data_IF_133454976725
#
_entry.id   IF_133454976725
#
_cell.length_a   1.000
_cell.length_b   1.000
_cell.length_c   1.000
_cell.angle_alpha   90.00
_cell.angle_beta   90.00
_cell.angle_gamma   90.00
#
_symmetry.space_group_name_H-M   'P 1'
#
loop_
_entity.id
_entity.type
_entity.pdbx_description
1 polymer ?
#
# COMPACT_ATOMS: atom_id res chain seq x y z
N UNK A 1 7.76 17.32 23.69
CA UNK A 1 6.28 16.92 23.63
C UNK A 1 6.10 16.13 22.68
N UNK A 2 5.09 14.50 22.90
CA UNK A 2 5.07 13.74 22.28
C UNK A 2 4.15 14.25 21.23
N UNK A 3 3.96 13.86 19.65
CA UNK A 3 3.63 14.29 18.39
C UNK A 3 1.74 14.04 18.59
N UNK A 4 1.67 12.50 19.56
CA UNK A 4 0.32 12.85 19.71
C UNK A 4 -0.51 13.55 21.05
N UNK A 5 0.43 14.00 22.19
CA UNK A 5 -0.07 15.29 22.54
C UNK A 5 -0.94 16.25 22.28
N UNK A 6 0.23 16.54 21.46
CA UNK A 6 -0.46 18.10 20.38
C UNK A 6 -1.52 17.67 19.72
N UNK A 7 -1.98 16.46 18.89
CA UNK A 7 -3.28 15.97 18.20
C UNK A 7 -4.20 15.73 19.29
N UNK A 8 -4.23 15.10 20.64
CA UNK A 8 -5.15 15.31 21.51
C UNK A 8 -4.97 16.77 21.91
N UNK A 9 -4.37 17.52 22.29
CA UNK A 9 -4.69 19.25 22.11
C UNK A 9 -5.47 19.62 21.53
N UNK A 10 -5.36 19.64 20.45
CA UNK A 10 -6.00 20.11 18.88
C UNK A 10 -7.46 19.58 18.87
N UNK A 11 -7.69 18.31 19.23
CA UNK A 11 -8.85 17.70 19.85
C UNK A 11 -9.45 18.01 20.64
N UNK A 12 -9.67 18.29 21.51
CA UNK A 12 -9.53 19.45 22.91
C UNK A 12 -9.97 20.99 22.41
N UNK A 13 -9.33 21.78 21.86
CA UNK A 13 -9.37 23.24 20.73
C UNK A 13 -10.54 22.83 20.27
N UNK A 14 -10.84 22.37 19.56
CA UNK A 14 -12.04 22.38 18.51
C UNK A 14 -13.05 21.54 19.12
N UNK A 15 -13.10 21.47 20.12
CA UNK A 15 -14.12 20.36 20.39
C UNK A 15 -14.63 18.70 20.55
N UNK A 16 -13.43 18.62 19.74
CA UNK A 16 -14.16 16.82 19.18
C UNK A 16 -13.28 15.94 20.42
N UNK A 17 -14.17 14.99 20.85
CA UNK A 17 -13.63 14.03 22.00
C UNK A 17 -12.78 13.33 21.35
N UNK A 18 -11.73 12.99 22.02
CA UNK A 18 -10.51 11.74 21.48
C UNK A 18 -10.66 10.35 21.17
N UNK A 19 -11.53 9.64 21.51
CA UNK A 19 -12.24 8.82 21.57
C UNK A 19 -12.95 8.58 19.82
N UNK A 20 -13.75 9.74 19.36
CA UNK A 20 -14.28 9.46 18.18
C UNK A 20 -13.08 9.60 17.16
N UNK A 21 -12.25 10.42 17.29
CA UNK A 21 -10.57 10.52 16.26
C UNK A 21 -9.89 9.22 16.94
N UNK A 22 -9.46 7.93 17.50
CA UNK A 22 -9.25 7.47 17.99
C UNK A 22 -9.95 6.16 17.06
N UNK A 23 -11.28 6.09 17.00
CA UNK A 23 -12.35 5.02 16.64
C UNK A 23 -12.15 5.39 15.13
N UNK A 24 -12.05 6.64 14.54
CA UNK A 24 -11.77 6.82 13.23
C UNK A 24 -10.94 6.45 12.78
N UNK A 25 -9.87 6.94 13.25
CA UNK A 25 -8.29 6.53 13.17
C UNK A 25 -8.14 4.89 13.13
N UNK A 26 -8.42 3.77 14.00
CA UNK A 26 -8.83 2.54 13.49
C UNK A 26 -9.89 2.13 12.57
N UNK A 27 -10.33 2.38 11.82
CA UNK A 27 -11.37 2.39 10.76
C UNK A 27 -10.57 2.87 9.72
N UNK A 28 -9.72 4.27 9.51
CA UNK A 28 -9.02 3.95 8.81
C UNK A 28 -7.94 2.95 7.91
N UNK A 29 -7.10 3.20 9.28
CA UNK A 29 -6.13 1.87 9.05
C UNK A 29 -6.70 0.94 8.80
N UNK A 30 -7.93 0.21 9.30
CA UNK A 30 -8.44 -0.74 8.69
C UNK A 30 -8.80 -1.05 7.69
N UNK A 31 -9.52 0.53 6.67
CA UNK A 31 -9.45 0.68 5.37
C UNK A 31 -8.30 0.47 4.41
N UNK A 32 -7.50 1.35 5.22
CA UNK A 32 -5.92 1.32 3.89
C UNK A 32 -5.36 -0.16 3.97
N UNK A 33 -5.29 -0.81 5.18
CA UNK A 33 -5.05 -2.54 4.63
C UNK A 33 -5.90 -3.44 4.15
N UNK A 34 -7.40 -3.22 3.89
CA UNK A 34 -7.75 -3.66 3.11
C UNK A 34 -7.83 -3.40 1.81
N UNK A 35 -7.62 -2.46 1.32
CA UNK A 35 -7.42 -1.53 0.24
C UNK A 35 -6.28 -1.59 -0.33
N UNK A 36 -5.32 -2.07 0.52
CA UNK A 36 -3.80 -2.42 0.07
C UNK A 36 -3.54 -3.63 -0.05
N UNK A 37 -4.51 -4.30 0.43
CA UNK A 37 -4.05 -5.91 1.07
C UNK A 37 -4.01 -6.46 -0.48
N UNK A 38 -4.80 -6.28 -1.45
CA UNK A 38 -4.89 -7.22 -2.99
C UNK A 38 -3.36 -6.87 -3.58
N UNK A 39 -3.09 -5.14 -3.04
CA UNK A 39 -1.77 -4.98 -3.78
C UNK A 39 -0.46 -5.65 -3.56
N UNK A 40 -0.26 -6.08 -1.93
CA UNK A 40 0.66 -6.97 -1.18
C UNK A 40 0.71 -8.26 -1.97
N UNK A 41 -0.73 -8.49 -2.03
CA UNK A 41 -0.63 -10.43 -2.31
C UNK A 41 0.06 -10.45 -3.74
N UNK A 42 -0.63 -9.66 -4.41
CA UNK A 42 -0.09 -9.65 -5.85
C UNK A 42 1.55 -9.34 -5.94
N UNK A 43 2.79 -8.47 -5.33
CA UNK A 43 3.69 -8.30 -5.34
C UNK A 43 4.38 -9.32 -4.50
N UNK A 44 4.01 -9.87 -3.61
CA UNK A 44 4.06 -11.23 -2.10
C UNK A 44 4.04 -12.71 -3.48
N UNK A 45 3.08 -12.61 -4.12
CA UNK A 45 2.96 -13.73 -5.12
C UNK A 45 4.20 -13.61 -5.96
N UNK A 46 4.07 -12.48 -7.02
CA UNK A 46 4.95 -12.20 -8.06
C UNK A 46 6.64 -12.36 -7.28
N UNK A 47 6.78 -11.82 -6.24
CA UNK A 47 8.63 -11.79 -5.59
C UNK A 47 8.86 -13.05 -5.69
N UNK A 48 7.40 -13.84 -5.06
CA UNK A 48 7.78 -15.29 -4.41
C UNK A 48 8.05 -16.53 -5.65
N UNK A 49 7.36 -16.54 -6.62
CA UNK A 49 7.76 -16.97 -8.01
C UNK A 49 9.05 -16.37 -8.60
N UNK A 50 9.40 -15.56 -8.70
CA UNK A 50 10.47 -14.53 -8.96
C UNK A 50 11.63 -15.14 -8.26
N UNK A 51 11.88 -15.35 -6.90
CA UNK A 51 12.60 -15.96 -5.78
C UNK A 51 12.60 -17.49 -6.08
N UNK A 52 12.07 -18.47 -6.91
CA UNK A 52 12.26 -19.76 -7.01
C UNK A 52 12.71 -20.49 -5.91
N UNK A 53 11.87 -20.28 -4.86
CA UNK A 53 12.33 -21.10 -4.21
C UNK A 53 12.94 -20.69 -2.92
N UNK A 54 13.98 -19.53 -3.09
CA UNK A 54 15.02 -18.99 -1.90
C UNK A 54 14.29 -18.57 -0.97
N UNK A 55 13.89 -18.62 0.30
CA UNK A 55 13.29 -18.15 1.37
C UNK A 55 14.01 -17.17 2.01
N UNK A 56 14.83 -17.32 1.69
CA UNK A 56 15.91 -15.64 2.30
C UNK A 56 15.10 -14.80 1.86
N UNK A 57 15.18 -14.69 0.76
CA UNK A 57 14.22 -13.08 -0.02
C UNK A 57 12.86 -13.06 0.07
N UNK A 58 12.14 -13.73 0.82
CA UNK A 58 10.61 -13.44 0.53
C UNK A 58 10.22 -12.46 1.17
N UNK A 59 10.69 -11.87 2.39
CA UNK A 59 10.72 -10.63 2.59
C UNK A 59 10.73 -9.18 2.20
N UNK A 60 11.84 -9.21 1.11
CA UNK A 60 12.15 -8.39 -0.09
C UNK A 60 10.96 -7.47 -0.72
N UNK A 61 9.85 -8.24 -0.51
CA UNK A 61 8.71 -8.26 -1.73
C UNK A 61 8.20 -6.50 -1.83
N UNK A 62 7.85 -6.18 -1.23
CA UNK A 62 8.21 -4.35 -0.86
C UNK A 62 8.98 -3.58 -2.07
N UNK A 63 10.30 -4.35 -2.43
CA UNK A 63 11.33 -2.89 -3.33
C UNK A 63 12.22 -4.09 -3.77
N UNK A 64 11.81 -5.61 -3.91
CA UNK A 64 12.87 -6.32 -4.52
C UNK A 64 12.97 -6.68 -6.26
N UNK A 65 11.65 -5.98 -6.75
CA UNK A 65 11.55 -5.94 -8.29
C UNK A 65 12.41 -4.78 -8.57
N UNK A 66 12.38 -3.61 -8.08
CA UNK A 66 12.76 -2.14 -8.52
C UNK A 66 14.54 -2.35 -7.97
N UNK A 67 15.16 -3.04 -6.73
CA UNK A 67 16.16 -3.20 -6.29
C UNK A 67 16.72 -4.09 -7.36
N UNK A 68 15.95 -5.46 -7.52
CA UNK A 68 17.22 -6.37 -7.95
C UNK A 68 17.18 -6.24 -10.14
N UNK A 69 15.85 -5.94 -10.42
CA UNK A 69 15.74 -6.09 -11.48
C UNK A 69 15.18 -4.44 -12.47
N UNK A 70 14.44 -3.70 -11.55
CA UNK A 70 14.96 -2.06 -11.95
C UNK A 70 15.59 -1.57 -13.49
N UNK A 71 17.00 -1.91 -13.43
CA UNK A 71 18.02 -1.34 -14.36
C UNK A 71 17.46 -2.49 -15.58
N UNK A 72 16.84 -3.30 -15.31
CA UNK A 72 16.15 -4.17 -16.72
C UNK A 72 15.26 -3.83 -17.22
N UNK A 73 14.32 -3.97 -16.43
CA UNK A 73 12.55 -2.69 -17.01
C UNK A 73 13.01 -1.33 -17.55
N UNK A 74 13.96 -0.67 -17.24
CA UNK A 74 14.15 0.57 -17.43
C UNK A 74 15.03 0.48 -19.03
N UNK A 75 15.60 -0.51 -18.99
CA UNK A 75 15.94 -0.49 -20.58
C UNK A 75 15.35 -0.70 -21.51
N UNK A 76 14.15 -1.69 -20.97
CA UNK A 76 12.85 -2.04 -22.30
C UNK A 76 12.96 -3.63 -22.21
N UNK A 77 13.93 -4.61 -21.76
CA UNK A 77 14.15 -5.34 -22.10
C UNK A 77 13.70 -6.35 -20.64
N UNK A 78 12.29 -6.58 -20.42
CA UNK A 78 12.02 -7.46 -19.76
C UNK A 78 11.56 -9.00 -19.71
N UNK A 79 12.06 -9.43 -20.95
CA UNK A 79 12.19 -11.02 -20.92
C UNK A 79 13.23 -11.35 -20.41
N UNK A 80 14.32 -10.73 -20.11
CA UNK A 80 15.29 -10.96 -18.91
C UNK A 80 15.50 -11.01 -17.80
N UNK A 81 14.25 -10.42 -16.89
CA UNK A 81 13.89 -10.81 -16.10
C UNK A 81 13.37 -12.07 -15.37
N UNK A 82 13.93 -12.97 -14.57
CA UNK A 82 13.75 -14.13 -13.92
C UNK A 82 12.87 -14.39 -13.87
N UNK A 83 12.27 -15.84 -14.83
CA UNK A 83 10.89 -15.97 -14.58
C UNK A 83 9.81 -15.62 -14.98
N UNK A 84 10.24 -14.20 -16.27
CA UNK A 84 8.79 -13.39 -16.44
C UNK A 84 7.64 -13.97 -16.92
N UNK A 85 7.65 -15.08 -17.72
CA UNK A 85 6.82 -15.81 -18.44
C UNK A 85 6.06 -15.90 -16.98
N UNK A 86 6.40 -16.91 -15.83
CA UNK A 86 5.75 -17.46 -15.16
C UNK A 86 4.99 -16.56 -13.97
N UNK A 87 6.07 -15.50 -13.71
CA UNK A 87 5.40 -14.25 -12.99
C UNK A 87 4.09 -13.90 -13.49
N UNK A 88 3.99 -13.57 -14.56
CA UNK A 88 2.59 -13.48 -15.41
C UNK A 88 1.75 -14.58 -14.87
N UNK A 89 1.95 -15.27 -16.01
CA UNK A 89 0.78 -16.55 -15.86
C UNK A 89 0.25 -16.91 -14.41
N UNK A 90 1.54 -17.09 -13.34
CA UNK A 90 1.35 -17.09 -12.01
C UNK A 90 -0.19 -16.52 -11.07
N UNK A 91 0.33 -15.35 -11.75
CA UNK A 91 -0.20 -14.15 -11.15
C UNK A 91 -1.47 -13.69 -12.33
N UNK A 92 -1.80 -13.80 -13.03
CA UNK A 92 -2.90 -13.99 -13.43
C UNK A 92 -4.09 -15.05 -13.52
N UNK A 93 -3.28 -16.03 -13.23
CA UNK A 93 -4.44 -17.57 -12.29
C UNK A 93 -4.87 -17.04 -11.28
N UNK A 94 -4.33 -16.10 -10.21
CA UNK A 94 -4.81 -15.51 -9.26
C UNK A 94 -5.79 -13.92 -9.19
N UNK A 95 -5.29 -13.53 -10.19
CA UNK A 95 -5.52 -11.83 -10.26
C UNK A 95 -6.09 -11.92 -11.53
N UNK A 96 -7.25 -12.14 -12.49
CA UNK A 96 -7.73 -12.39 -13.75
C UNK A 96 -7.86 -11.45 -14.45
N UNK A 97 -7.08 -9.89 -13.32
CA UNK A 97 -6.84 -8.50 -13.81
C UNK A 97 -6.23 -8.05 -14.64
N UNK A 98 -4.77 -8.97 -14.30
CA UNK A 98 -3.32 -8.91 -15.08
C UNK A 98 -3.94 -10.19 -16.34
N UNK A 99 -4.84 -10.37 -16.83
CA UNK A 99 -5.51 -11.83 -17.45
C UNK A 99 -5.01 -10.81 -19.56
N UNK A 100 -5.01 -11.55 -20.04
CA UNK A 100 -4.77 -11.38 -21.52
C UNK A 100 -3.66 -10.29 -21.87
N UNK A 101 -4.74 -9.42 -22.86
CA UNK A 101 -3.32 -8.84 -23.91
C UNK A 101 -3.49 -7.36 -23.12
N UNK A 102 -2.26 -7.41 -22.78
CA UNK A 102 -0.82 -5.96 -22.45
C UNK A 102 -1.45 -6.34 -20.68
N UNK A 103 -1.62 -7.44 -20.29
CA UNK A 103 -1.64 -8.10 -18.94
C UNK A 103 -0.43 -8.46 -18.15
N UNK A 104 0.90 -8.30 -19.11
CA UNK A 104 2.25 -8.11 -18.46
C UNK A 104 2.74 -7.24 -18.15
N UNK A 105 2.31 -6.42 -19.06
CA UNK A 105 3.18 -5.30 -19.31
C UNK A 105 2.49 -3.99 -17.55
N UNK A 106 1.07 -4.49 -17.71
CA UNK A 106 0.22 -3.94 -16.87
C UNK A 106 0.67 -4.17 -14.92
N UNK A 107 1.34 -5.30 -15.36
CA UNK A 107 1.81 -6.25 -14.03
C UNK A 107 3.34 -5.78 -13.88
N UNK A 108 4.12 -6.11 -14.98
CA UNK A 108 5.37 -5.56 -14.81
C UNK A 108 5.34 -3.58 -13.95
N UNK A 109 4.80 -3.15 -14.91
CA UNK A 109 4.28 -1.77 -14.39
C UNK A 109 4.13 -1.57 -13.12
N UNK A 110 2.96 -2.09 -12.69
CA UNK A 110 2.94 -2.24 -11.40
C UNK A 110 3.65 -3.02 -10.23
N UNK A 111 4.58 -3.55 -10.43
CA UNK A 111 5.57 -4.51 -9.76
C UNK A 111 6.59 -3.54 -9.57
N UNK A 112 7.37 -2.62 -10.64
CA UNK A 112 8.01 -1.71 -10.46
C UNK A 112 7.74 -0.43 -9.91
N UNK A 113 6.80 0.39 -10.00
CA UNK A 113 6.01 1.24 -8.75
C UNK A 113 6.17 1.32 -7.47
N UNK A 114 6.28 2.58 -7.15
CA UNK A 114 6.63 2.14 -5.64
C UNK A 114 5.29 1.81 -4.95
N UNK A 115 5.75 0.51 -3.85
CA UNK A 115 4.88 0.09 -3.04
C UNK A 115 4.58 1.23 -1.82
N UNK A 116 3.08 1.36 -2.15
CA UNK A 116 2.56 2.44 -1.20
C UNK A 116 2.90 1.38 0.68
N UNK A 117 2.90 2.74 1.48
CA UNK A 117 2.86 2.64 3.11
C UNK A 117 1.84 2.72 3.27
N UNK A 118 1.31 1.98 4.39
CA UNK A 118 0.42 1.53 5.24
C UNK A 118 0.41 2.82 5.78
N UNK A 119 -0.97 3.73 6.65
CA UNK A 119 -1.45 4.35 7.18
C UNK A 119 -0.11 4.23 8.98
N UNK A 120 0.64 4.99 8.96
CA UNK A 120 1.08 5.20 10.52
C UNK A 120 -0.17 5.63 11.32
N UNK A 121 -0.09 4.95 12.56
CA UNK A 121 -0.92 5.56 13.51
C UNK A 121 -1.22 7.65 13.42
N UNK A 122 -0.10 7.50 13.17
CA UNK A 122 0.19 9.15 13.68
C UNK A 122 -0.73 9.68 12.19
N UNK A 123 -0.28 9.27 11.15
CA UNK A 123 -1.26 9.96 9.91
C UNK A 123 -2.60 9.42 10.23
N UNK A 124 -3.19 8.34 10.63
CA UNK A 124 -4.24 7.89 10.86
C UNK A 124 -5.37 8.85 12.03
N UNK A 125 -4.86 9.54 13.03
CA UNK A 125 -4.90 9.90 13.49
C UNK A 125 -5.12 11.70 13.69
N UNK A 126 -4.16 12.13 12.49
CA UNK A 126 -4.33 13.27 12.24
C UNK A 126 -5.61 13.62 10.89
N UNK A 127 -5.39 12.38 10.23
CA UNK A 127 -6.56 12.18 9.12
C UNK A 127 -7.67 12.33 9.91
N UNK A 128 -7.94 11.19 10.60
CA UNK A 128 -9.10 11.60 11.30
C UNK A 128 -9.54 12.60 12.65
N UNK A 129 -9.02 13.59 12.84
CA UNK A 129 -9.25 15.03 13.57
C UNK A 129 -9.41 15.53 12.49
N UNK A 130 -8.65 15.99 11.31
CA UNK A 130 -8.97 16.77 9.85
C UNK A 130 -10.64 16.89 9.76
N UNK A 131 -11.04 15.16 9.19
CA UNK A 131 -12.21 14.50 8.59
C UNK A 131 -13.48 15.01 9.64
N UNK A 132 -13.25 14.78 11.05
CA UNK A 132 -14.14 14.95 11.86
C UNK A 132 -14.67 16.52 12.20
N UNK A 133 -13.07 17.56 12.57
CA UNK A 133 -13.38 18.87 11.96
C UNK A 133 -13.89 19.44 10.59
N UNK A 134 -13.84 18.66 9.43
CA UNK A 134 -14.45 19.00 8.45
C UNK A 134 -16.28 18.83 8.13
N UNK A 135 -16.49 17.72 9.08
CA UNK A 135 -17.65 17.56 9.03
C UNK A 135 -18.73 17.88 10.49
N UNK A 136 -17.97 18.75 11.08
CA UNK A 136 -18.53 19.72 12.31
C UNK A 136 -19.19 20.55 11.52
N UNK A 137 -20.37 20.84 10.95
CA UNK A 137 -20.64 21.76 10.58
C UNK A 137 -20.99 23.24 10.85
N UNK A 138 -20.55 24.66 10.90
CA UNK A 138 -20.68 25.84 11.97
C UNK A 138 -22.00 25.92 12.17
N UNK A 139 -22.31 26.07 13.53
CA UNK A 139 -23.42 26.13 14.11
C UNK A 139 -23.63 28.13 13.67
N UNK A 140 -25.34 27.91 13.04
CA UNK A 140 -25.19 29.34 13.17
C UNK A 140 -25.95 29.96 13.97
N UNK A 141 -24.95 30.78 14.46
CA UNK A 141 -25.70 31.70 15.80
C UNK A 141 -26.43 32.88 15.45
#
# INVERSE_FOLDING_TARGET
MSTIDELKRDARVVGIAWRDVQNLADYLQEIDRETKGRDREIRQLAWQVRCGGSRGCWGFWRHGFAKRDGRRYEQGDQTAIPRYDIIHERVAAEFPEYSGDGGEDRLFEFLFHPCERLLTRRQALADALTELNNTAEPVPF
#
